data_IF_071547746081
#
_entry.id   IF_071547746081
#
_cell.length_a   1.000
_cell.length_b   1.000
_cell.length_c   1.000
_cell.angle_alpha   90.00
_cell.angle_beta   90.00
_cell.angle_gamma   90.00
#
_symmetry.space_group_name_H-M   'P 1'
#
loop_
_entity.id
_entity.type
_entity.pdbx_description
1 polymer ?
#
# COMPACT_ATOMS: atom_id res chain seq x y z
N UNK A 1 3.02 -10.97 -19.62
CA UNK A 1 3.63 -11.92 -20.42
C UNK A 1 3.23 -12.90 -19.47
N UNK A 2 3.85 -13.06 -18.49
CA UNK A 2 4.02 -14.53 -17.36
C UNK A 2 2.71 -14.54 -16.76
N UNK A 3 1.84 -13.70 -16.63
CA UNK A 3 0.16 -13.87 -16.13
C UNK A 3 -0.50 -14.25 -17.09
N UNK A 4 -0.64 -13.58 -18.48
CA UNK A 4 -1.13 -14.66 -20.04
C UNK A 4 -0.99 -16.21 -19.67
N UNK A 5 0.57 -16.39 -19.41
CA UNK A 5 0.41 -18.21 -19.46
C UNK A 5 0.58 -18.78 -18.00
N UNK A 6 0.58 -18.30 -17.25
CA UNK A 6 -0.20 -18.84 -15.91
C UNK A 6 -1.63 -19.25 -15.57
N UNK A 7 -2.44 -18.08 -16.60
CA UNK A 7 -4.00 -18.08 -16.70
C UNK A 7 -3.88 -19.09 -18.23
N UNK A 8 -3.17 -19.44 -19.18
CA UNK A 8 -3.23 -20.44 -19.97
C UNK A 8 -3.08 -21.77 -19.29
N UNK A 9 -2.20 -22.04 -18.28
CA UNK A 9 -1.51 -23.08 -17.91
C UNK A 9 -2.74 -23.83 -17.05
N UNK A 10 -3.04 -22.43 -16.26
CA UNK A 10 -4.71 -22.94 -15.25
C UNK A 10 -5.87 -23.56 -16.06
N UNK A 11 -6.17 -22.52 -17.41
CA UNK A 11 -7.53 -23.00 -18.46
C UNK A 11 -7.11 -24.67 -18.61
N UNK A 12 -5.88 -25.06 -19.15
CA UNK A 12 -5.19 -26.00 -19.47
C UNK A 12 -6.07 -27.39 -18.19
N UNK A 13 -5.49 -27.01 -17.33
CA UNK A 13 -5.52 -27.65 -16.20
C UNK A 13 -6.68 -27.70 -15.77
N UNK A 14 -7.68 -27.33 -15.73
CA UNK A 14 -9.34 -27.30 -15.66
C UNK A 14 -9.60 -27.81 -16.97
N UNK A 15 -9.61 -28.52 -18.02
CA UNK A 15 -9.80 -29.22 -19.10
C UNK A 15 -10.70 -28.11 -20.04
N UNK A 16 -10.04 -26.83 -20.06
CA UNK A 16 -10.57 -26.02 -20.93
C UNK A 16 -9.82 -25.79 -21.89
N UNK A 17 -9.68 -26.19 -23.46
CA UNK A 17 -9.11 -26.04 -24.64
C UNK A 17 -9.18 -24.63 -24.96
N UNK A 18 -8.38 -23.56 -24.61
CA UNK A 18 -8.95 -22.60 -25.18
C UNK A 18 -6.81 -21.99 -25.34
N UNK A 19 -7.18 -21.01 -26.80
CA UNK A 19 -5.56 -20.92 -27.14
C UNK A 19 -5.10 -19.86 -26.30
N UNK A 20 -3.18 -19.85 -26.36
CA UNK A 20 -3.08 -18.71 -25.71
C UNK A 20 -3.47 -16.94 -26.39
N UNK A 21 -3.65 -16.83 -27.65
CA UNK A 21 -3.85 -16.03 -28.13
C UNK A 21 -5.29 -15.15 -27.51
N UNK A 22 -6.61 -16.10 -27.15
CA UNK A 22 -7.70 -15.76 -26.48
C UNK A 22 -7.67 -15.54 -25.24
N UNK A 23 -6.38 -16.08 -24.62
CA UNK A 23 -5.95 -15.64 -22.96
C UNK A 23 -5.87 -14.40 -23.03
N UNK A 24 -4.62 -13.91 -23.89
CA UNK A 24 -4.38 -12.18 -24.34
C UNK A 24 -5.33 -11.83 -24.13
N UNK A 25 -6.25 -12.18 -25.37
CA UNK A 25 -7.54 -11.07 -25.92
C UNK A 25 -8.29 -10.86 -24.49
N UNK A 26 -8.89 -11.80 -23.91
CA UNK A 26 -9.84 -11.68 -22.54
C UNK A 26 -8.97 -10.84 -21.14
N UNK A 27 -7.73 -11.57 -21.13
CA UNK A 27 -7.20 -10.82 -19.87
C UNK A 27 -7.29 -9.25 -19.70
N UNK A 28 -7.25 -8.56 -20.20
CA UNK A 28 -7.85 -7.21 -20.00
C UNK A 28 -9.40 -6.80 -19.69
N UNK A 29 -9.83 -7.54 -20.21
CA UNK A 29 -11.58 -7.62 -19.79
C UNK A 29 -11.58 -8.21 -18.17
N UNK A 30 -11.10 -9.42 -17.97
CA UNK A 30 -11.11 -10.14 -16.74
C UNK A 30 -10.03 -8.96 -15.55
N UNK A 31 -9.18 -8.47 -16.14
CA UNK A 31 -8.32 -7.74 -14.73
C UNK A 31 -9.19 -6.67 -15.63
N UNK A 32 -10.10 -5.82 -15.70
CA UNK A 32 -11.11 -4.66 -15.84
C UNK A 32 -11.86 -5.03 -14.44
N UNK A 33 -12.37 -6.35 -14.17
CA UNK A 33 -13.81 -6.98 -13.71
C UNK A 33 -12.86 -6.80 -12.49
N UNK A 34 -11.79 -7.61 -11.98
CA UNK A 34 -11.10 -7.52 -10.84
C UNK A 34 -10.48 -6.14 -9.98
N UNK A 35 -10.49 -5.21 -10.96
CA UNK A 35 -9.99 -3.72 -10.23
C UNK A 35 -11.30 -3.29 -9.77
N UNK A 36 -12.60 -3.39 -10.64
CA UNK A 36 -13.69 -2.90 -9.93
C UNK A 36 -13.78 -3.59 -8.75
N UNK A 37 -13.90 -5.13 -8.68
CA UNK A 37 -13.83 -5.66 -6.85
C UNK A 37 -12.91 -4.92 -6.16
N UNK A 38 -11.74 -4.67 -6.25
CA UNK A 38 -10.53 -4.21 -5.54
C UNK A 38 -11.39 -2.15 -5.07
N UNK A 39 -11.95 -1.60 -6.16
CA UNK A 39 -12.09 -0.37 -5.65
C UNK A 39 -13.47 -1.11 -5.17
N UNK A 40 -14.17 -1.34 -4.68
CA UNK A 40 -15.63 -1.25 -4.28
C UNK A 40 -15.00 -1.51 -2.61
N UNK A 41 -14.03 -2.81 -2.46
CA UNK A 41 -13.42 -3.02 -1.44
C UNK A 41 -12.37 -2.25 -0.53
N UNK A 42 -12.12 -1.49 -1.74
CA UNK A 42 -11.09 -0.12 -0.71
C UNK A 42 -12.03 1.06 -0.60
N UNK A 43 -13.05 1.57 -1.16
CA UNK A 43 -14.27 2.18 -1.13
C UNK A 43 -15.09 1.42 0.35
N UNK A 44 -15.49 0.49 0.27
CA UNK A 44 -16.35 0.05 1.74
C UNK A 44 -14.87 -0.19 2.88
N UNK A 45 -13.62 -0.35 2.70
CA UNK A 45 -12.55 -0.12 3.24
C UNK A 45 -12.32 0.99 4.33
N UNK A 46 -12.62 2.44 3.05
CA UNK A 46 -12.16 3.76 3.73
C UNK A 46 -13.77 4.19 4.09
N UNK A 47 -14.83 3.62 3.63
CA UNK A 47 -16.36 4.45 4.35
C UNK A 47 -16.93 3.67 5.12
N UNK A 48 -16.80 2.32 5.97
CA UNK A 48 -17.98 1.49 6.05
C UNK A 48 -18.97 1.86 5.99
N UNK A 49 -19.35 1.98 4.49
CA UNK A 49 -20.69 1.79 3.68
C UNK A 49 -21.07 1.21 2.85
N UNK A 50 -21.52 -0.01 2.38
CA UNK A 50 -22.15 -0.73 1.23
C UNK A 50 -22.64 -0.06 0.30
N UNK A 51 -23.01 0.70 -0.05
CA UNK A 51 -23.87 1.86 -0.67
C UNK A 51 -22.46 2.50 -1.60
N UNK A 52 -21.54 3.02 0.04
CA UNK A 52 -20.51 3.77 -0.92
C UNK A 52 -19.27 3.03 -1.63
N UNK A 53 -19.47 1.58 -1.22
CA UNK A 53 -18.75 0.57 -2.21
C UNK A 53 -19.17 0.43 -3.12
N UNK A 54 -20.93 -0.20 -3.66
CA UNK A 54 -21.70 -0.44 -4.63
C UNK A 54 -21.29 1.19 -5.83
N UNK A 55 -21.21 2.37 -5.44
CA UNK A 55 -21.36 3.37 -6.11
C UNK A 55 -20.35 3.35 -6.99
N UNK A 56 -19.22 3.28 -5.64
CA UNK A 56 -17.75 3.20 -6.48
C UNK A 56 -17.58 2.29 -7.77
N UNK A 57 -17.65 0.83 -7.38
CA UNK A 57 -17.85 0.04 -8.10
C UNK A 57 -18.75 0.43 -9.91
N UNK A 58 -19.64 0.84 -9.63
CA UNK A 58 -20.67 0.99 -10.50
C UNK A 58 -19.56 2.55 -11.66
N UNK A 59 -19.29 3.35 -10.46
CA UNK A 59 -17.96 4.36 -10.99
C UNK A 59 -17.41 3.71 -12.10
N UNK A 60 -16.55 3.14 -11.33
CA UNK A 60 -15.05 2.47 -12.16
C UNK A 60 -15.35 1.56 -12.92
N UNK A 61 -16.85 1.00 -12.96
CA UNK A 61 -17.05 -0.41 -14.45
C UNK A 61 -17.80 0.42 -15.48
N UNK A 62 -17.93 1.77 -15.48
CA UNK A 62 -18.44 2.68 -16.84
C UNK A 62 -17.58 3.86 -16.67
N UNK A 63 -16.57 4.27 -16.16
CA UNK A 63 -16.04 5.66 -16.24
C UNK A 63 -14.84 4.51 -17.74
N UNK A 64 -14.71 5.83 -18.86
CA UNK A 64 -14.21 5.52 -20.00
C UNK A 64 -13.28 5.59 -19.84
N UNK A 65 -12.02 6.43 -19.06
CA UNK A 65 -10.53 6.19 -18.65
C UNK A 65 -10.40 4.92 -17.94
N UNK A 66 -10.99 3.88 -17.98
CA UNK A 66 -10.72 2.65 -17.15
C UNK A 66 -11.07 1.54 -18.51
N UNK A 67 -12.32 1.97 -18.99
CA UNK A 67 -13.00 0.99 -20.17
C UNK A 67 -11.54 1.06 -21.07
N UNK A 68 -11.46 2.13 -21.40
CA UNK A 68 -10.55 2.48 -22.86
C UNK A 68 -9.67 1.69 -22.61
N UNK A 69 -8.49 1.52 -21.38
CA UNK A 69 -7.19 0.62 -21.29
C UNK A 69 -7.29 -0.87 -20.93
N UNK A 70 -9.02 -1.52 -20.58
CA UNK A 70 -9.08 -2.60 -20.35
C UNK A 70 -10.27 -3.35 -21.38
N UNK A 71 -10.42 -2.82 -22.39
CA UNK A 71 -11.05 -3.38 -22.97
C UNK A 71 -10.59 -4.93 -24.02
N UNK A 72 -11.02 -6.08 -24.14
CA UNK A 72 -11.03 -6.99 -24.81
C UNK A 72 -10.11 -7.32 -25.84
N UNK A 73 -9.23 -6.85 -26.09
CA UNK A 73 -8.22 -7.21 -26.92
C UNK A 73 -6.75 -6.45 -27.08
N UNK A 74 -7.20 -5.17 -25.77
CA UNK A 74 -6.10 -4.19 -25.45
C UNK A 74 -4.90 -5.16 -24.42
N UNK A 75 -4.44 -5.63 -25.07
CA UNK A 75 -3.09 -6.34 -24.12
C UNK A 75 -1.89 -5.66 -23.78
N UNK A 76 -2.14 -4.69 -23.14
CA UNK A 76 -1.25 -3.79 -22.62
C UNK A 76 -0.91 -4.05 -20.97
N UNK A 77 0.63 -3.57 -20.48
CA UNK A 77 0.83 -3.45 -19.42
C UNK A 77 -0.29 -3.14 -17.97
N UNK A 78 -0.92 -2.40 -18.03
CA UNK A 78 -2.16 -1.89 -17.43
C UNK A 78 -2.78 -2.30 -17.36
N UNK A 79 -3.22 -3.74 -18.16
CA UNK A 79 -4.55 -4.40 -17.85
C UNK A 79 -4.64 -5.16 -16.68
N UNK A 80 -2.83 -5.53 -16.15
CA UNK A 80 -2.73 -6.47 -15.18
C UNK A 80 -1.83 -5.52 -14.06
N UNK A 81 -1.45 -4.30 -14.43
CA UNK A 81 -0.99 -3.57 -13.30
C UNK A 81 -2.34 -3.09 -13.06
N UNK A 82 -3.24 -2.62 -12.97
CA UNK A 82 -4.35 -1.57 -12.70
C UNK A 82 -5.28 -2.50 -11.40
N UNK A 83 -5.56 -3.64 -11.27
CA UNK A 83 -5.99 -4.51 -10.66
C UNK A 83 -4.94 -4.63 -9.53
N UNK A 84 -3.79 -4.62 -9.74
CA UNK A 84 -2.70 -4.89 -8.80
C UNK A 84 -2.16 -3.86 -7.35
N UNK A 85 -2.52 -2.20 -8.20
CA UNK A 85 -2.50 -1.33 -7.41
C UNK A 85 -3.43 -1.21 -6.47
N UNK A 86 -4.34 -1.17 -6.93
CA UNK A 86 -6.16 -1.17 -6.11
C UNK A 86 -5.94 -2.25 -4.98
N UNK A 87 -5.79 -3.17 -5.55
CA UNK A 87 -5.52 -5.07 -4.26
C UNK A 87 -4.29 -4.33 -3.60
N UNK A 88 -3.46 -3.19 -4.11
CA UNK A 88 -2.22 -3.39 -3.02
C UNK A 88 -2.31 -2.46 -1.70
N UNK A 89 -3.03 -0.65 -2.39
CA UNK A 89 -3.84 -0.43 -1.61
C UNK A 89 -5.20 -0.60 -0.77
N UNK A 90 -5.52 -1.20 -1.20
CA UNK A 90 -6.94 -1.97 -0.16
C UNK A 90 -6.26 -3.11 1.19
N UNK A 91 -5.05 -3.84 0.34
CA UNK A 91 -4.21 -4.45 1.60
C UNK A 91 -3.49 -3.63 2.58
N UNK A 92 -3.03 -2.60 2.34
CA UNK A 92 -2.78 -1.58 2.86
C UNK A 92 -3.60 -0.70 3.68
N UNK A 93 -4.31 -0.69 3.48
CA UNK A 93 -5.64 0.02 4.32
C UNK A 93 -6.20 -0.89 5.51
N UNK A 94 -6.85 -2.13 4.52
CA UNK A 94 -6.72 -3.36 5.69
C UNK A 94 -5.69 -3.50 6.62
N UNK A 95 -4.47 -3.53 6.51
CA UNK A 95 -3.31 -3.93 7.42
C UNK A 95 -3.15 -2.67 8.99
N UNK A 96 -3.87 -1.53 8.28
CA UNK A 96 -3.70 -0.50 9.21
C UNK A 96 -4.58 -0.62 10.19
N UNK A 97 -6.01 -1.58 9.96
CA UNK A 97 -7.41 -1.44 10.91
C UNK A 97 -7.08 -2.63 11.58
N UNK A 98 -6.24 -3.45 11.19
CA UNK A 98 -6.21 -4.90 12.32
C UNK A 98 -5.04 -4.94 12.88
N UNK A 99 -4.92 -4.94 13.98
CA UNK A 99 -3.99 -5.52 14.84
C UNK A 99 -3.07 -6.37 14.77
N UNK A 100 -2.01 -6.14 14.09
CA UNK A 100 -0.95 -7.72 14.05
C UNK A 100 -1.41 -8.22 12.48
N UNK A 101 -1.69 -7.14 12.20
CA UNK A 101 -1.78 -7.84 10.28
C UNK A 101 -0.27 -7.66 9.26
N UNK A 102 0.50 -7.88 9.90
CA UNK A 102 1.65 -8.18 9.63
C UNK A 102 1.78 -8.83 7.89
N UNK A 103 1.24 -9.87 8.29
CA UNK A 103 0.77 -11.10 6.44
C UNK A 103 0.35 -10.20 5.94
N UNK A 104 -1.21 -9.53 6.12
CA UNK A 104 -1.49 -8.70 5.22
C UNK A 104 -0.46 -7.63 4.22
N UNK A 105 0.59 -6.87 5.15
CA UNK A 105 1.07 -6.07 4.96
C UNK A 105 2.07 -6.45 3.78
N UNK A 106 2.53 -7.76 4.38
CA UNK A 106 3.47 -8.50 3.22
C UNK A 106 2.55 -8.61 2.14
N UNK A 107 1.09 -8.95 2.06
CA UNK A 107 0.65 -8.90 0.63
C UNK A 107 0.33 -8.36 0.02
N UNK A 108 0.37 -6.85 0.56
CA UNK A 108 0.01 -5.56 -0.22
C UNK A 108 1.66 -5.51 -0.75
N UNK A 109 2.70 -5.35 -0.11
CA UNK A 109 4.18 -5.48 -0.76
C UNK A 109 4.15 -6.29 -1.81
N UNK A 110 4.11 -7.55 -1.41
CA UNK A 110 3.70 -8.56 -2.81
C UNK A 110 2.76 -8.25 -4.46
N UNK A 111 2.01 -7.41 -3.60
CA UNK A 111 1.04 -7.00 -5.11
C UNK A 111 2.15 -5.40 -5.65
N UNK A 112 2.45 -4.45 -4.59
CA UNK A 112 3.20 -3.55 -5.09
C UNK A 112 4.34 -4.17 -6.10
N UNK A 113 5.14 -4.85 -5.45
CA UNK A 113 6.30 -5.79 -6.55
C UNK A 113 6.06 -6.12 -7.84
N UNK A 114 4.80 -6.71 -7.51
CA UNK A 114 4.42 -7.82 -8.64
C UNK A 114 3.85 -6.24 -9.75
N UNK A 115 3.19 -5.25 -9.41
CA UNK A 115 2.88 -3.33 -10.10
C UNK A 115 4.47 -3.65 -10.73
N UNK A 116 5.83 -3.37 -10.10
CA UNK A 116 6.98 -3.55 -10.32
C UNK A 116 7.25 -4.36 -11.84
N UNK A 117 6.75 -5.62 -11.65
CA UNK A 117 7.12 -6.83 -12.50
C UNK A 117 5.98 -6.42 -13.66
N UNK A 118 5.28 -5.51 -13.39
CA UNK A 118 3.90 -5.57 -14.66
C UNK A 118 4.09 -3.72 -15.43
N UNK A 119 4.25 -2.81 -14.69
CA UNK A 119 4.45 -1.73 -15.22
C UNK A 119 5.65 -0.77 -14.60
N UNK A 120 6.04 0.49 -15.37
CA UNK A 120 7.22 0.52 -15.45
C UNK A 120 6.92 1.85 -13.97
N UNK A 121 5.39 2.74 -13.65
CA UNK A 121 5.17 3.49 -12.99
C UNK A 121 4.52 2.74 -11.67
N UNK A 122 5.34 1.33 -10.90
CA UNK A 122 5.65 1.29 -9.71
C UNK A 122 6.03 2.18 -8.77
N UNK A 123 6.73 2.83 -9.35
CA UNK A 123 7.22 4.24 -7.81
C UNK A 123 5.81 5.23 -7.30
N UNK A 124 4.89 5.08 -8.34
CA UNK A 124 3.48 6.13 -7.57
C UNK A 124 3.17 5.08 -6.69
N UNK A 125 3.07 3.40 -6.13
CA UNK A 125 2.29 3.61 -5.31
C UNK A 125 2.90 2.91 -3.99
N UNK A 126 4.30 3.08 -4.09
CA UNK A 126 4.98 3.81 -2.83
C UNK A 126 5.06 4.44 -2.59
N UNK A 127 5.30 5.48 -3.01
CA UNK A 127 4.89 6.78 -2.86
C UNK A 127 3.86 7.03 -2.64
N UNK A 128 2.62 6.88 -2.80
CA UNK A 128 1.14 7.04 -2.32
C UNK A 128 1.11 6.56 -0.89
N UNK A 129 1.59 5.36 -0.67
CA UNK A 129 1.68 4.98 0.25
C UNK A 129 2.45 5.40 1.52
N UNK A 130 3.65 5.97 0.69
CA UNK A 130 4.84 6.49 1.80
C UNK A 130 4.10 7.99 2.28
N UNK A 131 3.54 8.95 1.54
CA UNK A 131 2.64 10.21 1.25
C UNK A 131 1.92 9.81 2.73
N UNK A 132 1.21 8.86 2.32
CA UNK A 132 0.13 8.68 3.28
C UNK A 132 0.36 8.35 5.17
N UNK A 133 1.53 7.71 4.85
CA UNK A 133 2.60 7.72 6.38
C UNK A 133 3.26 8.85 6.60
N UNK A 134 3.57 9.51 5.82
CA UNK A 134 4.02 10.92 6.04
C UNK A 134 3.09 11.70 6.96
N UNK A 135 1.34 11.96 6.16
CA UNK A 135 0.16 12.36 7.00
C UNK A 135 0.29 12.18 8.31
N UNK A 136 -0.16 10.74 8.22
CA UNK A 136 -0.01 10.04 9.50
C UNK A 136 0.85 10.60 10.69
N UNK A 137 2.49 10.74 10.41
CA UNK A 137 2.96 10.53 11.22
C UNK A 137 2.49 12.33 11.71
N UNK A 138 2.93 13.38 10.46
CA UNK A 138 2.09 14.92 10.64
C UNK A 138 1.27 15.23 11.61
N UNK A 139 0.26 14.11 11.31
CA UNK A 139 -1.22 14.02 12.44
C UNK A 139 -0.88 13.49 13.69
N UNK A 140 0.33 13.19 14.21
CA UNK A 140 0.75 12.81 15.37
C UNK A 140 0.12 11.45 15.48
N UNK A 141 -0.55 10.51 14.31
CA UNK A 141 -1.17 9.23 14.56
C UNK A 141 -0.14 8.00 14.63
N UNK A 142 0.85 8.49 15.71
CA UNK A 142 1.65 7.12 15.08
C UNK A 142 0.96 5.75 15.99
N UNK A 143 1.33 4.93 15.26
CA UNK A 143 1.01 3.10 15.79
C UNK A 143 1.98 2.35 15.80
N UNK A 144 2.07 1.68 16.99
CA UNK A 144 3.04 0.11 16.81
C UNK A 144 2.34 -0.48 15.12
N UNK A 145 1.18 -0.58 15.37
CA UNK A 145 0.71 -0.89 14.10
C UNK A 145 1.15 -0.71 12.55
N UNK A 146 1.33 0.67 12.66
CA UNK A 146 1.51 1.34 11.11
C UNK A 146 2.82 1.11 11.09
N UNK A 147 4.08 1.10 11.97
CA UNK A 147 5.28 1.05 11.96
C UNK A 147 5.22 -0.18 10.90
N UNK A 148 5.04 -1.86 11.97
CA UNK A 148 5.08 -3.00 11.54
C UNK A 148 4.40 -3.20 10.29
N UNK A 149 3.61 -2.61 9.70
CA UNK A 149 2.73 -2.64 8.59
C UNK A 149 3.92 -2.26 7.67
N UNK A 150 3.77 -0.81 7.72
CA UNK A 150 5.25 -0.28 6.79
C UNK A 150 5.95 -1.09 6.37
N UNK A 151 7.06 -1.62 7.16
CA UNK A 151 8.42 -2.14 7.51
C UNK A 151 7.66 -3.37 6.54
N UNK A 152 7.15 -4.17 6.82
CA UNK A 152 6.74 -5.42 6.08
C UNK A 152 6.26 -5.03 4.45
N UNK A 153 5.40 -3.95 4.06
CA UNK A 153 5.18 -3.71 2.55
C UNK A 153 5.99 -3.10 2.40
N UNK A 154 7.47 -2.48 2.51
CA UNK A 154 8.38 -1.45 2.03
C UNK A 154 9.59 -2.73 1.87
N UNK A 155 9.37 -3.52 3.19
CA UNK A 155 11.02 -4.78 2.60
C UNK A 155 10.28 -5.40 1.98
N UNK A 156 8.86 -5.86 1.68
CA UNK A 156 8.75 -7.31 0.78
C UNK A 156 8.34 -6.72 -0.73
N UNK A 157 7.99 -5.24 -0.92
CA UNK A 157 7.73 -4.89 -2.03
C UNK A 157 8.80 -4.25 -2.49
N UNK A 158 9.94 -3.71 -1.70
CA UNK A 158 11.28 -3.35 -2.95
C UNK A 158 11.88 -4.15 -2.77
N UNK A 159 11.81 -5.91 -2.00
CA UNK A 159 12.92 -6.57 -2.36
C UNK A 159 12.25 -7.34 -3.63
N UNK A 160 10.87 -7.28 -4.02
CA UNK A 160 10.97 -8.14 -4.83
C UNK A 160 10.85 -7.25 -6.39
N UNK A 161 10.43 -5.93 -6.28
CA UNK A 161 10.66 -4.93 -7.26
C UNK A 161 11.98 -5.31 -7.57
N UNK A 162 13.29 -5.12 -6.80
CA UNK A 162 14.39 -5.19 -6.80
C UNK A 162 15.08 -6.30 -7.26
N UNK A 163 14.21 -8.10 -7.37
CA UNK A 163 14.64 -8.76 -7.99
C UNK A 163 14.02 -9.41 -9.93
N UNK A 164 13.22 -8.15 -10.32
CA UNK A 164 12.59 -7.55 -11.38
C UNK A 164 14.09 -6.96 -11.58
N UNK A 165 14.36 -7.81 -13.68
CA UNK A 165 15.94 -7.57 -13.78
C UNK A 165 16.10 -5.97 -14.48
N UNK A 166 15.00 -5.53 -14.69
CA UNK A 166 14.83 -4.65 -15.13
C UNK A 166 15.03 -3.45 -14.59
N UNK A 167 14.56 -3.54 -13.46
CA UNK A 167 13.94 -2.73 -12.23
C UNK A 167 16.07 -2.90 -11.08
N UNK A 168 16.38 -3.59 -11.18
CA UNK A 168 17.52 -4.28 -9.86
C UNK A 168 17.62 -3.36 -9.05
N UNK A 169 18.81 -2.35 -9.11
CA UNK A 169 19.28 -1.65 -7.93
C UNK A 169 18.49 -0.82 -7.85
N UNK A 170 17.85 -0.16 -9.30
CA UNK A 170 16.91 1.16 -8.88
C UNK A 170 16.30 1.87 -8.00
N UNK A 171 15.45 0.15 -7.90
CA UNK A 171 14.22 -0.11 -6.01
C UNK A 171 15.42 0.98 -5.09
N UNK A 172 16.41 0.67 -4.93
CA UNK A 172 17.24 1.79 -3.72
C UNK A 172 18.09 2.80 -3.79
N UNK A 173 18.23 3.46 -5.06
CA UNK A 173 19.30 4.36 -5.91
C UNK A 173 18.39 5.34 -6.74
N UNK A 174 17.33 5.24 -6.73
CA UNK A 174 16.53 6.23 -7.42
C UNK A 174 16.14 7.09 -6.84
N UNK A 175 16.35 8.40 -7.09
CA UNK A 175 15.13 9.49 -6.80
C UNK A 175 13.68 9.29 -6.28
N UNK A 176 13.26 8.50 -7.36
CA UNK A 176 11.87 7.85 -7.32
C UNK A 176 11.31 7.38 -6.46
N UNK A 177 12.33 6.81 -5.64
CA UNK A 177 12.35 5.96 -4.57
C UNK A 177 12.46 6.49 -2.99
N UNK A 178 12.67 7.95 -2.98
CA UNK A 178 13.03 8.68 -2.05
C UNK A 178 12.16 8.88 -0.50
N UNK A 179 10.66 9.21 -0.82
CA UNK A 179 9.98 9.28 0.02
C UNK A 179 9.50 7.65 0.54
N UNK A 180 9.44 6.79 0.01
CA UNK A 180 9.41 5.45 0.99
C UNK A 180 10.81 5.40 1.88
N UNK A 181 11.53 5.75 1.32
CA UNK A 181 13.23 5.28 2.05
C UNK A 181 12.98 6.14 3.51
N UNK A 182 12.82 7.59 3.15
CA UNK A 182 12.50 8.52 4.11
C UNK A 182 11.20 7.86 5.37
N UNK A 183 9.88 7.58 4.93
CA UNK A 183 9.18 7.30 5.78
C UNK A 183 9.73 6.35 6.45
N UNK A 184 10.05 5.54 5.60
CA UNK A 184 11.02 3.94 6.52
C UNK A 184 11.72 5.04 8.03
N UNK A 185 12.86 5.39 7.41
CA UNK A 185 13.68 6.19 8.49
C UNK A 185 12.57 6.79 9.48
N UNK A 186 11.54 7.65 9.20
CA UNK A 186 11.08 8.86 10.08
C UNK A 186 10.12 7.21 11.05
N UNK A 187 9.80 6.04 10.41
CA UNK A 187 8.96 5.71 11.20
C UNK A 187 9.77 4.59 11.81
N UNK A 188 11.11 4.56 11.79
CA UNK A 188 12.46 4.08 12.81
C UNK A 188 12.30 4.72 14.01
N UNK A 189 12.73 5.98 13.73
CA UNK A 189 12.49 6.88 14.96
C UNK A 189 11.68 7.31 15.57
N UNK A 190 10.42 7.54 15.15
CA UNK A 190 9.60 7.98 16.07
C UNK A 190 9.51 7.64 17.54
N UNK A 191 9.05 5.99 17.66
CA UNK A 191 9.31 5.81 18.64
C UNK A 191 10.18 6.45 19.98
N UNK A 192 11.77 6.47 19.26
CA UNK A 192 12.21 6.89 20.09
C UNK A 192 12.02 8.68 20.81
N UNK A 193 12.15 9.07 19.29
CA UNK A 193 11.43 10.61 19.80
C UNK A 193 10.23 11.23 20.51
N UNK A 194 9.01 9.94 20.46
CA UNK A 194 7.86 10.43 21.03
C UNK A 194 8.34 9.52 22.75
N UNK A 195 9.20 8.81 22.64
CA UNK A 195 9.87 8.58 24.42
C UNK A 195 10.57 9.74 24.61
N UNK A 196 11.46 10.40 24.16
CA UNK A 196 11.98 11.32 24.75
C UNK A 196 11.23 12.93 24.75
N UNK A 197 10.33 12.70 24.37
CA UNK A 197 9.55 14.30 24.42
C UNK A 197 8.99 13.58 25.89
N UNK A 198 8.43 12.59 26.16
CA UNK A 198 7.35 12.21 27.80
C UNK A 198 8.54 12.31 28.29
N UNK A 199 9.94 11.90 27.77
CA UNK A 199 10.09 11.90 29.32
C UNK A 199 10.82 13.50 29.78
N UNK A 200 10.57 14.33 28.85
CA UNK A 200 11.26 15.84 29.18
C UNK A 200 10.15 16.51 29.59
N UNK A 201 8.80 15.89 28.92
CA UNK A 201 7.76 16.29 29.89
C UNK A 201 7.43 15.53 31.39
N UNK A 202 7.55 14.60 31.70
CA UNK A 202 7.86 14.37 32.97
C UNK A 202 8.94 15.02 33.81
N UNK A 203 10.08 15.44 33.15
CA UNK A 203 11.00 16.32 34.15
C UNK A 203 10.54 16.95 34.28
N UNK A 204 10.22 17.93 33.30
CA UNK A 204 9.41 18.99 33.33
C UNK A 204 8.45 19.85 34.52
N UNK A 205 7.69 18.39 34.04
CA UNK A 205 5.94 18.81 35.16
C UNK A 205 7.16 18.28 36.95
N UNK A 206 7.61 17.66 36.94
CA UNK A 206 8.35 17.41 38.25
C UNK A 206 9.30 18.12 38.75
N UNK A 207 9.95 18.79 37.90
CA UNK A 207 10.76 20.28 38.46
C UNK A 207 9.39 21.46 38.81
N UNK A 208 8.63 21.58 37.74
CA UNK A 208 7.51 22.40 38.24
C UNK A 208 6.51 22.03 39.68
N UNK A 209 6.62 21.25 39.90
CA UNK A 209 5.78 20.58 41.29
C UNK A 209 6.88 21.04 42.49
N UNK A 210 8.14 20.45 41.95
CA UNK A 210 9.24 20.90 43.39
C UNK A 210 8.91 22.29 43.53
N UNK A 211 9.27 22.92 42.11
CA UNK A 211 8.96 24.93 42.78
C UNK A 211 8.03 25.06 43.74
N UNK A 212 6.97 24.70 42.98
CA UNK A 212 5.55 25.15 43.76
C UNK A 212 5.65 24.84 44.93
N UNK A 213 6.50 23.25 45.35
CA UNK A 213 6.23 22.85 46.77
C UNK A 213 7.37 23.84 47.63
N UNK A 214 8.22 24.23 46.63
CA UNK A 214 9.75 24.81 47.70
C UNK A 214 9.06 26.53 48.36
N UNK A 215 8.17 26.94 46.75
CA UNK A 215 7.27 28.19 47.51
C UNK A 215 6.37 28.05 48.47
N UNK A 216 5.57 26.87 48.48
CA UNK A 216 4.32 26.77 50.26
C UNK A 216 5.52 26.56 50.64
N UNK A 217 6.26 25.91 51.28
CA UNK A 217 7.28 25.60 52.30
C UNK A 217 7.91 27.54 52.74
N UNK A 218 8.76 27.68 51.80
CA UNK A 218 8.45 29.00 52.75
C UNK A 218 8.18 30.13 52.98
N UNK A 219 6.53 29.89 52.69
CA UNK A 219 5.63 30.92 52.73
C UNK A 219 4.67 30.50 54.39
N UNK A 220 5.70 29.52 55.14
CA UNK A 220 4.57 28.77 56.40
C UNK A 220 6.67 29.09 57.33
#
# INVERSE_FOLDING_TARGET
MYTARLAHAACAALGFAVSLNDVCVFLPAYGAVLTVCFVALLAYEASHSADAAIAAAWIAALIPAHAMRSVAGAYDNEAVAMPAIVCALWLWARSLRTPRAWPIALGAGAACGYVAAAWGAYPLVFNLVALHVGILLLLGRYTRSLHVAYACLWCAGTLYAASVPIVGRASFRSAEQLAPILAHGALAIAPALEAAIRTRARTAASAARMRCAALVVGLV
#
